data_IF_838421471321
#
_entry.id   IF_838421471321
#
_cell.length_a   1.000
_cell.length_b   1.000
_cell.length_c   1.000
_cell.angle_alpha   90.00
_cell.angle_beta   90.00
_cell.angle_gamma   90.00
#
_symmetry.space_group_name_H-M   'P 1'
#
loop_
_entity.id
_entity.type
_entity.pdbx_description
1 polymer ?
#
# COMPACT_ATOMS: atom_id res chain seq x y z
N UNK A 1 -23.30 -23.81 -30.61
CA UNK A 1 -22.09 -23.74 -29.75
C UNK A 1 -21.30 -22.18 -29.73
N UNK A 2 -22.11 -21.58 -30.21
CA UNK A 2 -21.33 -19.99 -30.34
C UNK A 2 -21.57 -19.66 -28.61
N UNK A 3 -22.85 -19.94 -27.56
CA UNK A 3 -23.20 -19.66 -26.10
C UNK A 3 -22.11 -19.86 -25.80
N UNK A 4 -21.45 -21.23 -26.29
CA UNK A 4 -20.50 -21.40 -24.97
C UNK A 4 -19.07 -21.16 -24.89
N UNK A 5 -18.86 -20.61 -26.18
CA UNK A 5 -17.77 -19.50 -26.66
C UNK A 5 -17.75 -17.79 -25.65
N UNK A 6 -19.25 -17.94 -25.86
CA UNK A 6 -19.58 -16.15 -25.50
C UNK A 6 -19.69 -15.94 -23.78
N UNK A 7 -19.97 -17.20 -23.00
CA UNK A 7 -20.46 -17.56 -21.74
C UNK A 7 -18.59 -17.76 -21.19
N UNK A 8 -17.45 -18.24 -22.14
CA UNK A 8 -16.46 -18.67 -21.23
C UNK A 8 -15.46 -17.44 -21.49
N UNK A 9 -15.59 -16.35 -22.51
CA UNK A 9 -15.03 -15.08 -22.60
C UNK A 9 -15.42 -14.38 -21.32
N UNK A 10 -16.35 -13.95 -20.94
CA UNK A 10 -17.04 -13.20 -20.35
C UNK A 10 -16.87 -13.66 -18.72
N UNK A 11 -16.73 -14.94 -18.29
CA UNK A 11 -16.18 -15.43 -17.32
C UNK A 11 -14.95 -14.88 -17.04
N UNK A 12 -14.18 -15.56 -18.39
CA UNK A 12 -12.77 -14.96 -18.25
C UNK A 12 -12.32 -13.26 -18.45
N UNK A 13 -13.18 -12.58 -18.67
CA UNK A 13 -13.43 -11.07 -18.60
C UNK A 13 -13.44 -10.70 -17.15
N UNK A 14 -14.26 -11.09 -16.79
CA UNK A 14 -14.75 -11.08 -15.12
C UNK A 14 -14.19 -10.97 -14.40
N UNK A 15 -13.42 -12.24 -14.88
CA UNK A 15 -12.07 -12.75 -13.53
C UNK A 15 -11.10 -11.96 -13.33
N UNK A 16 -10.95 -11.50 -14.51
CA UNK A 16 -9.16 -10.53 -14.89
C UNK A 16 -9.86 -9.07 -14.24
N UNK A 17 -10.89 -8.46 -14.59
CA UNK A 17 -11.52 -7.49 -13.59
C UNK A 17 -11.30 -7.61 -12.40
N UNK A 18 -12.37 -8.64 -11.75
CA UNK A 18 -12.01 -9.09 -9.96
C UNK A 18 -10.74 -9.02 -10.21
N UNK A 19 -9.68 -10.25 -10.75
CA UNK A 19 -8.39 -10.01 -9.56
C UNK A 19 -7.43 -8.38 -9.84
N UNK A 20 -8.02 -7.37 -10.92
CA UNK A 20 -7.57 -6.55 -10.71
C UNK A 20 -7.80 -5.46 -9.23
N UNK A 21 -9.26 -5.50 -9.31
CA UNK A 21 -9.78 -4.46 -8.39
C UNK A 21 -9.86 -5.76 -6.44
N UNK A 22 -9.13 -7.19 -6.72
CA UNK A 22 -8.66 -7.34 -5.85
C UNK A 22 -7.16 -6.79 -5.08
N UNK A 23 -6.12 -6.66 -5.97
CA UNK A 23 -5.00 -5.95 -6.00
C UNK A 23 -4.63 -4.58 -5.51
N UNK A 24 -5.88 -3.70 -6.00
CA UNK A 24 -6.22 -2.77 -5.84
C UNK A 24 -6.42 -2.21 -4.59
N UNK A 25 -7.51 -2.99 -3.70
CA UNK A 25 -8.05 -3.19 -2.90
C UNK A 25 -7.10 -3.63 -1.28
N UNK A 26 -6.28 -4.28 -1.63
CA UNK A 26 -5.46 -5.28 -1.04
C UNK A 26 -4.09 -4.41 0.21
N UNK A 27 -4.30 -3.41 0.40
CA UNK A 27 -3.12 -2.49 0.85
C UNK A 27 -3.45 -1.85 2.29
N UNK A 28 -4.46 -1.62 2.93
CA UNK A 28 -5.25 -1.26 4.34
C UNK A 28 -5.55 -2.00 5.15
N UNK A 29 -4.61 -3.44 5.26
CA UNK A 29 -5.21 -4.44 6.42
C UNK A 29 -4.97 -4.62 8.05
N UNK A 30 -3.75 -3.42 8.29
CA UNK A 30 -3.42 -3.18 9.73
C UNK A 30 -2.86 -1.19 9.97
N UNK A 31 -3.96 -1.24 11.06
CA UNK A 31 -3.88 0.38 11.53
C UNK A 31 -2.80 0.06 12.85
N UNK A 32 -1.52 0.55 12.90
CA UNK A 32 -0.69 0.50 13.72
C UNK A 32 -0.12 1.74 14.18
N UNK A 33 0.47 1.73 15.55
CA UNK A 33 1.33 2.80 15.81
C UNK A 33 2.72 2.65 15.15
N UNK A 34 3.24 3.52 15.18
CA UNK A 34 4.61 3.91 14.14
C UNK A 34 5.92 4.71 14.99
N UNK A 35 6.96 4.30 14.47
CA UNK A 35 7.88 5.33 15.03
C UNK A 35 9.04 5.40 14.46
N UNK A 36 9.76 6.38 13.99
CA UNK A 36 10.83 6.92 13.05
C UNK A 36 12.25 7.34 14.11
N UNK A 37 13.38 6.65 14.60
CA UNK A 37 14.72 7.70 14.61
C UNK A 37 14.08 7.60 16.43
N UNK A 38 13.58 6.39 16.73
CA UNK A 38 13.25 6.51 17.97
C UNK A 38 12.09 7.62 18.44
N UNK A 39 11.58 8.10 17.93
CA UNK A 39 10.28 8.95 17.84
C UNK A 39 9.06 8.59 17.79
N UNK A 40 7.63 8.63 18.32
CA UNK A 40 6.70 8.43 17.97
C UNK A 40 5.72 8.82 16.64
N UNK A 41 5.56 8.63 15.60
CA UNK A 41 5.20 9.48 14.34
C UNK A 41 3.48 10.00 14.96
N UNK A 42 3.16 11.23 14.91
CA UNK A 42 2.18 11.58 14.80
C UNK A 42 1.70 12.10 13.78
N UNK A 43 0.32 12.38 13.49
CA UNK A 43 -0.14 12.76 12.29
C UNK A 43 -0.04 15.15 12.51
N UNK A 44 0.69 15.73 12.19
CA UNK A 44 0.57 16.87 12.29
C UNK A 44 -0.64 17.88 12.19
N UNK A 45 -1.54 17.04 11.48
CA UNK A 45 -2.99 17.78 11.19
C UNK A 45 -4.12 17.29 12.16
N UNK A 46 -4.38 16.33 12.53
CA UNK A 46 -5.67 15.59 14.03
C UNK A 46 -4.57 15.17 15.10
N UNK A 47 -3.22 15.16 15.14
CA UNK A 47 -2.54 14.36 16.26
C UNK A 47 -2.41 12.96 16.54
N UNK A 48 -3.41 12.06 15.77
CA UNK A 48 -3.35 10.80 16.11
C UNK A 48 -1.77 9.74 15.64
N UNK A 49 -1.87 8.94 16.20
CA UNK A 49 -0.84 7.73 16.45
C UNK A 49 -1.39 7.04 15.36
N UNK A 50 -2.69 6.33 14.73
CA UNK A 50 -2.69 5.63 13.70
C UNK A 50 -2.75 5.67 12.46
N UNK A 51 -1.72 4.91 11.74
CA UNK A 51 -1.65 4.74 10.58
C UNK A 51 -1.69 3.43 9.72
N UNK A 52 -2.14 3.87 8.72
CA UNK A 52 -2.26 2.44 7.34
C UNK A 52 -0.85 2.95 6.80
N UNK A 53 -0.35 1.99 6.48
CA UNK A 53 1.19 1.47 5.83
C UNK A 53 0.95 1.12 4.58
N UNK A 54 1.50 1.63 3.55
CA UNK A 54 1.88 1.72 2.23
C UNK A 54 2.98 1.70 2.03
N UNK A 55 3.50 1.16 0.85
CA UNK A 55 4.76 1.04 0.22
C UNK A 55 4.52 1.59 -1.27
N UNK A 56 4.66 2.65 -1.82
CA UNK A 56 4.75 3.50 -3.27
C UNK A 56 6.03 3.26 -4.05
N UNK A 57 5.90 2.88 -5.01
CA UNK A 57 7.07 3.08 -5.87
C UNK A 57 7.22 4.18 -6.51
N UNK A 58 8.40 4.82 -5.82
CA UNK A 58 8.88 6.36 -6.89
C UNK A 58 9.18 5.84 -8.53
N UNK A 59 8.38 5.91 -9.32
CA UNK A 59 8.73 5.05 -10.48
C UNK A 59 9.54 5.54 -11.23
N UNK A 60 10.65 5.15 -11.76
CA UNK A 60 11.03 5.70 -13.38
C UNK A 60 10.09 4.76 -14.44
N UNK A 61 9.41 5.04 -14.92
CA UNK A 61 8.69 5.02 -16.13
C UNK A 61 9.77 4.58 -17.14
N UNK A 62 10.36 3.59 -17.44
CA UNK A 62 11.22 3.31 -18.62
C UNK A 62 12.72 2.62 -18.59
N UNK A 63 12.45 1.94 -16.81
CA UNK A 63 13.63 1.00 -16.91
C UNK A 63 13.69 -0.32 -16.46
N UNK A 64 12.66 -0.59 -16.96
CA UNK A 64 12.26 -2.17 -16.52
C UNK A 64 13.15 -3.49 -17.75
N UNK A 65 13.83 -2.69 -18.49
CA UNK A 65 14.88 -3.23 -19.72
C UNK A 65 16.49 -3.41 -19.10
N UNK A 66 16.71 -3.22 -18.12
CA UNK A 66 18.13 -2.97 -17.43
C UNK A 66 17.85 -3.14 -16.07
N UNK A 67 18.46 -4.34 -15.61
CA UNK A 67 18.18 -4.99 -14.27
C UNK A 67 18.55 -3.73 -13.11
N UNK A 68 18.34 -2.88 -12.65
CA UNK A 68 18.40 -1.95 -11.95
C UNK A 68 17.54 -1.83 -10.66
N UNK A 69 17.23 -2.92 -10.41
CA UNK A 69 16.57 -3.15 -9.05
C UNK A 69 17.05 -1.90 -8.13
N UNK A 70 18.42 -1.38 -7.58
CA UNK A 70 19.03 -0.56 -7.08
C UNK A 70 18.43 0.52 -6.99
N UNK A 71 17.96 1.23 -8.26
CA UNK A 71 17.54 2.49 -8.00
C UNK A 71 16.11 2.56 -7.99
N UNK A 72 15.13 1.36 -7.69
CA UNK A 72 13.85 1.83 -7.26
C UNK A 72 13.89 2.20 -5.60
N UNK A 73 13.66 3.65 -5.67
CA UNK A 73 13.61 4.30 -4.26
C UNK A 73 12.06 3.74 -3.92
N UNK A 74 12.57 3.38 -2.90
CA UNK A 74 10.90 2.51 -1.95
C UNK A 74 10.49 4.03 -1.56
N UNK A 75 9.20 4.66 -1.69
CA UNK A 75 8.69 5.28 -0.74
C UNK A 75 7.82 4.09 0.23
N UNK A 76 7.35 4.84 1.61
CA UNK A 76 6.64 4.32 2.65
C UNK A 76 5.81 5.37 2.86
N UNK A 77 4.95 5.45 2.81
CA UNK A 77 3.01 5.76 3.36
C UNK A 77 2.59 5.23 4.47
N UNK A 78 2.35 6.43 5.47
CA UNK A 78 1.27 6.49 6.33
C UNK A 78 0.80 7.30 6.04
N UNK A 79 -0.81 6.49 5.86
CA UNK A 79 -2.09 7.52 5.68
C UNK A 79 -2.81 7.89 6.83
N UNK A 80 -3.04 8.65 7.41
CA UNK A 80 -3.15 8.79 8.92
C UNK A 80 -5.05 7.77 9.05
N UNK A 81 -5.44 7.10 9.77
CA UNK A 81 -6.79 6.36 9.85
C UNK A 81 -8.33 7.89 10.24
N UNK A 82 -7.27 9.03 11.25
CA UNK A 82 -8.17 9.31 11.40
C UNK A 82 -8.92 10.89 10.57
N UNK A 83 -7.74 11.30 9.89
CA UNK A 83 -8.15 12.45 9.03
C UNK A 83 -7.52 12.41 7.65
N UNK A 84 -7.04 10.85 7.28
CA UNK A 84 -6.83 10.41 5.94
C UNK A 84 -5.81 11.56 5.27
N UNK A 85 -4.75 12.29 6.52
CA UNK A 85 -3.20 12.72 6.07
C UNK A 85 -2.21 11.89 5.60
N UNK A 86 -1.24 12.29 4.55
CA UNK A 86 -0.57 11.22 3.90
C UNK A 86 1.01 11.29 4.71
N UNK A 87 2.06 10.84 5.15
CA UNK A 87 2.96 11.25 4.92
C UNK A 87 4.06 10.34 4.58
N UNK A 88 4.84 11.20 4.32
CA UNK A 88 6.00 10.18 2.92
C UNK A 88 6.98 10.31 3.94
N UNK A 89 7.97 8.97 3.65
CA UNK A 89 9.08 8.51 4.56
C UNK A 89 9.80 7.91 3.07
N UNK A 90 11.25 8.02 3.18
CA UNK A 90 11.91 7.36 2.35
C UNK A 90 12.91 6.45 2.55
N UNK A 91 12.69 5.84 4.34
CA UNK A 91 13.51 4.94 5.36
C UNK A 91 12.04 4.53 5.73
N UNK A 92 12.05 3.19 5.85
CA UNK A 92 10.67 2.32 6.46
C UNK A 92 10.68 2.48 7.59
N UNK A 93 9.43 3.05 8.76
CA UNK A 93 9.26 3.56 9.95
C UNK A 93 8.91 1.91 10.12
N UNK A 94 9.70 1.58 11.71
CA UNK A 94 9.07 0.54 12.68
C UNK A 94 7.85 0.65 13.29
N UNK A 95 7.02 -0.78 13.36
CA UNK A 95 6.14 -0.65 14.42
C UNK A 95 6.45 -0.66 15.92
N UNK A 96 5.44 0.19 16.87
CA UNK A 96 5.67 0.33 17.95
C UNK A 96 4.67 -0.87 18.19
N UNK A 97 5.41 -1.50 19.35
CA UNK A 97 5.67 -3.11 20.17
C UNK A 97 4.56 -2.46 21.30
N UNK A 98 4.45 -1.59 21.15
CA UNK A 98 3.42 -1.15 22.66
C UNK A 98 1.75 -1.46 22.63
N UNK A 99 1.28 -1.89 21.16
CA UNK A 99 0.24 -2.42 20.90
C UNK A 99 0.06 -4.06 20.60
N UNK A 100 0.67 -4.52 21.17
CA UNK A 100 0.16 -6.49 21.33
C UNK A 100 -1.04 -6.38 22.78
N UNK A 101 -1.79 -6.79 22.93
CA UNK A 101 -2.37 -7.09 24.02
C UNK A 101 -2.97 -6.09 24.37
N UNK A 102 -4.53 -5.46 24.41
CA UNK A 102 -5.92 -5.15 25.49
C UNK A 102 -6.77 -5.92 24.40
#
# INVERSE_FOLDING_TARGET
MLKKSLKKNLKKSLKKTLKRTKKQLGGDKDVKKWIMNGKEIRCPHCLQNLFYMRKALLNTPGMTFFDLDAFNKNAYILKCQTCSMILWFNKKPTVNPTVETM
#
